data_IF_152395743298
#
_entry.id   IF_152395743298
#
_cell.length_a   1.000
_cell.length_b   1.000
_cell.length_c   1.000
_cell.angle_alpha   90.00
_cell.angle_beta   90.00
_cell.angle_gamma   90.00
#
_symmetry.space_group_name_H-M   'P 1'
#
loop_
_entity.id
_entity.type
_entity.pdbx_description
1 polymer ?
#
# COMPACT_ATOMS: atom_id res chain seq x y z
N UNK A 1 11.15 -14.31 6.13
CA UNK A 1 12.12 -13.79 7.15
C UNK A 1 13.35 -14.71 7.11
N UNK A 2 14.16 -14.33 7.50
CA UNK A 2 15.77 -14.59 7.30
C UNK A 2 16.37 -15.09 9.23
N UNK A 3 17.34 -15.57 9.45
CA UNK A 3 18.19 -15.81 10.89
C UNK A 3 18.75 -14.15 10.54
N UNK A 4 19.05 -13.45 10.49
CA UNK A 4 19.51 -11.82 10.54
C UNK A 4 18.44 -11.16 10.91
N UNK A 5 16.35 -11.60 10.84
CA UNK A 5 15.56 -11.03 11.35
C UNK A 5 15.61 -10.99 12.45
N UNK A 6 15.36 -12.13 12.75
CA UNK A 6 15.48 -12.96 14.17
C UNK A 6 16.48 -12.82 15.20
N UNK A 7 17.85 -12.56 14.92
CA UNK A 7 19.18 -11.94 15.43
C UNK A 7 18.74 -10.38 15.65
N UNK A 8 18.23 -9.87 14.89
CA UNK A 8 17.97 -8.63 15.02
C UNK A 8 16.70 -8.19 16.57
N UNK A 9 15.76 -8.94 16.40
CA UNK A 9 14.76 -8.85 17.28
C UNK A 9 15.37 -9.33 18.57
N UNK A 10 16.38 -10.48 18.29
CA UNK A 10 16.61 -10.79 19.88
C UNK A 10 17.68 -9.99 20.57
N UNK A 11 18.33 -9.19 19.91
CA UNK A 11 19.23 -8.13 20.79
C UNK A 11 18.42 -7.01 21.33
N UNK A 12 17.40 -6.73 20.42
CA UNK A 12 16.60 -5.98 21.40
C UNK A 12 15.54 -6.36 22.25
N UNK A 13 15.14 -7.65 22.66
CA UNK A 13 14.84 -8.06 23.50
C UNK A 13 15.90 -8.46 24.33
N UNK A 14 17.07 -9.04 24.55
CA UNK A 14 18.15 -9.05 25.32
C UNK A 14 18.15 -7.65 26.13
N UNK A 15 18.34 -6.56 25.48
CA UNK A 15 19.22 -5.36 25.89
C UNK A 15 17.96 -5.06 27.02
N UNK A 16 16.26 -5.32 26.95
CA UNK A 16 15.59 -4.95 27.86
C UNK A 16 14.79 -3.30 26.97
N UNK A 17 15.53 -2.97 26.66
CA UNK A 17 14.85 -1.67 26.04
C UNK A 17 14.08 -1.66 25.20
N UNK A 18 12.53 -2.24 25.01
CA UNK A 18 11.56 -2.85 24.28
C UNK A 18 10.84 -1.72 23.78
N UNK A 19 10.49 -0.55 24.42
CA UNK A 19 9.72 0.09 23.90
C UNK A 19 9.88 1.38 22.69
N UNK A 20 9.78 2.54 22.63
CA UNK A 20 10.26 3.32 21.15
C UNK A 20 11.61 4.08 21.65
N UNK A 21 12.61 4.10 20.82
CA UNK A 21 13.84 4.32 21.60
C UNK A 21 14.79 4.33 20.13
N UNK A 22 16.16 4.12 20.41
CA UNK A 22 16.88 3.93 19.26
C UNK A 22 16.72 3.33 18.17
N UNK A 23 15.88 2.01 18.21
CA UNK A 23 15.75 1.48 16.65
C UNK A 23 14.71 2.00 15.88
N UNK A 24 13.94 2.44 16.67
CA UNK A 24 12.71 3.42 15.89
C UNK A 24 13.51 4.68 15.37
N UNK A 25 14.53 5.31 15.97
CA UNK A 25 15.07 6.80 15.58
C UNK A 25 16.17 5.98 14.44
N UNK A 26 16.35 4.87 14.29
CA UNK A 26 17.19 4.33 12.72
C UNK A 26 16.34 4.32 12.10
N UNK A 27 15.24 3.89 12.09
CA UNK A 27 14.24 3.19 10.92
C UNK A 27 13.69 4.30 10.31
N UNK A 28 13.44 5.00 11.43
CA UNK A 28 12.78 6.74 10.98
C UNK A 28 13.81 7.47 9.83
N UNK A 29 15.15 7.18 10.34
CA UNK A 29 16.00 8.23 9.05
C UNK A 29 16.65 7.19 7.85
N UNK A 30 16.07 5.84 7.98
CA UNK A 30 17.08 5.33 6.70
C UNK A 30 15.75 5.21 6.13
N UNK A 31 14.32 5.20 6.49
CA UNK A 31 13.20 5.51 5.85
C UNK A 31 13.20 6.67 4.80
N UNK A 32 13.02 7.53 6.06
CA UNK A 32 13.81 9.38 5.46
C UNK A 32 14.47 9.03 4.00
N UNK A 33 15.56 8.46 4.12
CA UNK A 33 16.64 8.48 3.10
C UNK A 33 15.99 7.43 2.08
N UNK A 34 15.25 6.26 2.16
CA UNK A 34 14.96 5.69 1.20
C UNK A 34 13.58 6.05 0.51
N UNK A 35 13.10 7.22 1.13
CA UNK A 35 11.75 8.01 0.61
C UNK A 35 12.20 9.29 -0.26
N UNK A 36 13.19 9.82 0.12
CA UNK A 36 13.88 10.88 -0.11
C UNK A 36 13.20 12.13 0.26
N UNK A 37 12.90 11.87 1.82
CA UNK A 37 12.01 12.92 2.52
C UNK A 37 12.51 13.13 3.33
N UNK A 38 12.13 14.72 4.47
CA UNK A 38 13.04 14.95 5.19
C UNK A 38 12.59 14.78 6.65
N UNK A 39 11.92 14.03 6.79
CA UNK A 39 11.22 13.64 7.86
C UNK A 39 10.42 11.90 7.83
N UNK A 40 10.28 11.06 8.99
CA UNK A 40 9.25 10.34 8.84
C UNK A 40 9.16 9.85 10.21
N UNK A 41 7.77 9.39 10.65
CA UNK A 41 7.51 9.23 12.23
C UNK A 41 6.70 7.84 12.03
N UNK A 42 7.60 6.75 12.54
CA UNK A 42 6.74 4.97 12.09
C UNK A 42 5.67 5.20 13.55
N UNK A 43 4.79 4.54 13.26
CA UNK A 43 3.63 3.98 14.12
C UNK A 43 3.18 2.90 13.92
N UNK A 44 2.29 2.17 14.67
CA UNK A 44 1.85 1.22 15.36
C UNK A 44 1.11 -0.15 13.87
N UNK A 45 0.38 1.00 12.85
CA UNK A 45 -0.11 0.36 11.62
C UNK A 45 -0.39 1.29 10.37
N UNK A 46 -0.36 0.85 9.41
CA UNK A 46 -0.70 1.56 8.17
C UNK A 46 -2.27 2.38 8.30
N UNK A 47 -3.56 1.86 8.79
CA UNK A 47 -4.02 3.12 9.32
C UNK A 47 -4.13 3.44 10.29
N UNK A 48 -3.11 3.30 11.20
CA UNK A 48 -2.85 4.73 12.03
C UNK A 48 -1.86 5.61 11.11
N UNK A 49 -1.12 5.27 10.22
CA UNK A 49 -0.56 6.25 9.33
C UNK A 49 -1.59 6.92 8.63
N UNK A 50 -2.71 6.21 8.10
CA UNK A 50 -3.27 7.06 7.23
C UNK A 50 -4.37 8.24 8.28
N UNK A 51 -4.71 8.06 9.08
CA UNK A 51 -5.47 8.67 9.88
C UNK A 51 -4.49 9.84 10.72
N UNK A 52 -3.52 9.65 10.77
CA UNK A 52 -2.46 10.69 11.41
C UNK A 52 -2.31 11.78 10.05
N UNK A 53 -2.20 11.36 8.70
CA UNK A 53 -1.57 11.87 8.13
C UNK A 53 -2.31 12.63 7.67
N UNK A 54 -3.87 12.15 7.64
CA UNK A 54 -5.04 13.24 7.52
C UNK A 54 -5.29 14.07 8.64
N UNK A 55 -4.71 13.59 10.00
CA UNK A 55 -5.28 14.66 11.08
C UNK A 55 -4.01 15.86 10.78
N UNK A 56 -2.58 15.47 10.49
CA UNK A 56 -1.64 16.69 10.10
C UNK A 56 -1.97 17.46 8.97
N UNK A 57 -2.91 16.69 8.09
CA UNK A 57 -3.81 18.15 6.96
C UNK A 57 -5.00 18.86 7.28
N UNK A 58 -5.02 18.58 8.90
CA UNK A 58 -6.34 19.10 9.30
C UNK A 58 -7.66 19.20 8.91
N UNK A 59 -7.71 17.46 8.48
CA UNK A 59 -9.13 17.27 8.14
C UNK A 59 -9.45 16.75 9.47
N UNK A 60 -10.50 16.71 9.70
CA UNK A 60 -12.22 16.67 10.55
C UNK A 60 -13.49 17.01 10.32
N UNK A 61 -14.05 17.15 10.85
CA UNK A 61 -15.72 17.39 11.21
C UNK A 61 -16.08 18.11 9.61
N UNK A 62 -16.93 18.10 9.01
CA UNK A 62 -16.97 19.24 7.61
C UNK A 62 -16.26 19.20 6.69
N UNK A 63 -15.03 18.33 6.71
CA UNK A 63 -14.47 17.77 5.84
C UNK A 63 -14.69 16.58 4.75
N UNK A 64 -14.11 16.87 3.58
CA UNK A 64 -13.81 15.85 2.41
C UNK A 64 -12.89 15.32 2.00
N UNK A 65 -12.41 13.83 2.14
CA UNK A 65 -11.32 12.98 1.54
C UNK A 65 -12.14 12.57 0.14
N UNK A 66 -10.98 12.47 -1.00
CA UNK A 66 -11.29 12.27 -1.85
C UNK A 66 -10.41 10.49 -1.83
N UNK A 67 -11.25 9.55 -1.73
CA UNK A 67 -10.28 8.25 -1.81
C UNK A 67 -10.51 7.26 -2.68
N UNK A 68 -9.57 6.18 -3.58
CA UNK A 68 -9.79 5.00 -4.61
C UNK A 68 -11.26 4.41 -3.84
N UNK A 69 -12.02 4.34 -4.48
CA UNK A 69 -13.03 2.75 -4.08
C UNK A 69 -12.62 1.50 -4.50
N UNK A 70 -11.95 0.97 -5.14
CA UNK A 70 -10.62 -0.09 -5.52
C UNK A 70 -9.83 0.16 -4.88
N UNK A 71 -9.95 -0.25 -3.67
CA UNK A 71 -8.54 -0.39 -2.39
C UNK A 71 -9.35 -1.02 -1.25
N UNK A 72 -8.82 -1.21 -0.35
CA UNK A 72 -8.57 -1.49 1.31
C UNK A 72 -9.60 -0.56 2.11
N UNK A 73 -10.48 -1.16 2.83
CA UNK A 73 -11.34 -0.58 3.70
C UNK A 73 -10.78 0.60 4.67
N UNK A 74 -9.75 0.20 4.78
CA UNK A 74 -8.86 1.09 5.98
C UNK A 74 -8.36 2.98 5.65
N UNK A 75 -8.65 3.20 4.29
CA UNK A 75 -9.12 4.24 3.85
C UNK A 75 -10.66 4.93 4.52
N UNK A 76 -11.35 4.52 4.18
CA UNK A 76 -12.57 4.48 4.47
C UNK A 76 -12.51 5.01 6.15
N UNK A 77 -12.05 3.71 6.64
CA UNK A 77 -11.87 3.79 8.86
C UNK A 77 -11.24 5.45 8.75
N UNK A 78 -9.82 5.22 7.79
CA UNK A 78 -9.05 6.54 8.27
C UNK A 78 -9.81 7.87 8.04
N UNK A 79 -10.64 8.49 7.09
CA UNK A 79 -11.49 9.28 6.77
C UNK A 79 -12.20 9.63 8.11
N UNK A 80 -13.39 8.39 8.25
CA UNK A 80 -14.17 8.73 8.94
C UNK A 80 -13.66 9.04 10.27
N UNK A 81 -12.76 8.31 10.85
CA UNK A 81 -12.11 8.41 12.46
C UNK A 81 -11.45 9.74 12.25
N UNK A 82 -11.33 10.31 11.50
CA UNK A 82 -11.33 11.80 11.63
C UNK A 82 -12.26 12.87 11.58
N UNK A 83 -13.74 12.21 11.73
CA UNK A 83 -14.89 12.94 11.76
C UNK A 83 -15.17 13.57 10.60
N UNK A 84 -14.69 13.19 9.66
CA UNK A 84 -14.65 13.76 7.96
C UNK A 84 -15.14 12.90 7.29
N UNK A 85 -16.11 13.31 5.92
CA UNK A 85 -16.66 12.30 5.07
C UNK A 85 -16.24 11.45 3.76
N UNK A 86 -15.67 10.78 3.81
CA UNK A 86 -15.51 9.60 2.75
C UNK A 86 -16.06 10.27 0.94
N UNK A 87 -15.66 10.48 -0.14
CA UNK A 87 -16.09 10.84 -1.24
C UNK A 87 -15.37 9.52 -1.91
N UNK A 88 -15.98 9.00 -2.28
CA UNK A 88 -15.02 7.78 -3.55
C UNK A 88 -14.87 7.72 -5.10
N UNK A 89 -14.07 7.98 -5.27
CA UNK A 89 -13.65 8.01 -6.87
C UNK A 89 -13.66 6.23 -7.36
N UNK A 90 -14.07 6.22 -8.46
CA UNK A 90 -13.71 5.02 -9.41
C UNK A 90 -12.50 4.52 -9.71
N UNK A 91 -12.41 3.70 -10.00
CA UNK A 91 -11.12 3.55 -10.47
C UNK A 91 -10.47 3.61 -12.25
N UNK A 92 -9.10 3.68 -12.49
CA UNK A 92 -8.57 3.60 -14.16
C UNK A 92 -8.15 2.55 -14.40
N UNK A 93 -8.82 1.85 -15.64
CA UNK A 93 -8.87 0.52 -16.17
C UNK A 93 -7.04 0.24 -16.33
N UNK A 94 -6.36 1.24 -16.74
CA UNK A 94 -4.97 0.82 -17.10
C UNK A 94 -3.90 1.05 -15.95
N UNK A 95 -4.10 1.79 -14.92
CA UNK A 95 -3.42 1.69 -13.63
C UNK A 95 -3.57 1.21 -12.03
N UNK A 96 -5.21 1.03 -12.40
CA UNK A 96 -6.05 -0.33 -11.38
C UNK A 96 -6.03 0.54 -9.81
N UNK A 97 -5.51 2.27 -10.01
CA UNK A 97 -5.26 3.16 -9.09
C UNK A 97 -6.82 4.30 -9.06
N UNK A 98 -7.02 5.42 -8.91
CA UNK A 98 -7.83 6.15 -8.98
C UNK A 98 -8.15 7.25 -10.03
N UNK A 99 -8.95 6.96 -10.44
CA UNK A 99 -9.32 7.95 -12.38
C UNK A 99 -9.55 8.98 -11.78
N UNK A 100 -8.25 10.10 -12.50
CA UNK A 100 -7.76 11.50 -12.69
C UNK A 100 -9.35 11.72 -13.02
N UNK A 101 -9.53 11.79 -13.89
CA UNK A 101 -11.17 12.42 -14.13
C UNK A 101 -12.31 12.14 -13.12
N UNK A 102 -12.69 10.99 -12.82
CA UNK A 102 -13.66 10.65 -11.42
C UNK A 102 -12.95 11.93 -10.32
N UNK A 103 -12.03 11.33 -9.91
CA UNK A 103 -11.06 12.53 -8.51
C UNK A 103 -11.77 13.74 -8.92
N UNK A 104 -11.46 14.41 -9.86
CA UNK A 104 -11.46 15.96 -10.41
C UNK A 104 -13.38 16.16 -10.36
N UNK A 105 -13.82 15.43 -11.13
CA UNK A 105 -15.74 15.43 -10.99
C UNK A 105 -15.96 15.34 -9.44
N UNK A 106 -15.50 14.53 -8.53
CA UNK A 106 -15.97 14.32 -7.10
C UNK A 106 -15.23 15.45 -6.44
N UNK A 107 -14.45 16.42 -6.68
CA UNK A 107 -14.39 17.25 -5.78
C UNK A 107 -15.15 18.39 -5.54
N UNK A 108 -15.56 18.72 -4.25
CA UNK A 108 -16.13 20.17 -3.54
C UNK A 108 -15.45 20.85 -2.68
N UNK A 109 -15.88 22.19 -2.47
CA UNK A 109 -15.24 23.03 -2.06
C UNK A 109 -14.84 22.63 -0.43
N UNK A 110 -15.45 21.45 -0.12
CA UNK A 110 -15.03 20.61 1.11
C UNK A 110 -14.00 20.05 1.29
N UNK A 111 -13.32 19.75 0.53
CA UNK A 111 -12.01 18.96 0.00
C UNK A 111 -10.80 19.28 0.73
N UNK A 112 -10.37 18.75 1.66
CA UNK A 112 -9.23 18.94 2.29
C UNK A 112 -8.00 18.17 2.15
N UNK A 113 -8.18 16.72 1.55
CA UNK A 113 -7.29 15.77 1.05
C UNK A 113 -7.62 14.86 -0.15
N UNK A 114 -6.84 14.32 -0.75
CA UNK A 114 -7.10 13.53 -2.02
C UNK A 114 -6.10 12.43 -1.16
N UNK A 115 -6.78 10.92 -1.68
CA UNK A 115 -5.83 10.01 -1.47
C UNK A 115 -5.61 9.04 -2.39
N UNK A 116 -4.03 9.06 -2.83
CA UNK A 116 -3.71 8.41 -4.09
C UNK A 116 -2.85 7.04 -3.60
N UNK A 117 -3.69 6.17 -3.97
CA UNK A 117 -3.26 4.27 -3.43
C UNK A 117 -2.55 4.01 -4.63
N UNK A 118 -1.05 3.81 -4.65
CA UNK A 118 -0.51 3.02 -5.92
C UNK A 118 -0.52 1.57 -5.30
N UNK A 119 -1.42 1.01 -6.65
CA UNK A 119 -2.20 -0.02 -6.07
C UNK A 119 -0.90 -1.37 -6.85
N UNK A 120 -1.19 -2.40 -5.46
CA UNK A 120 -0.61 -3.90 -6.27
C UNK A 120 1.26 -3.33 -6.31
N UNK A 121 1.80 -1.96 -6.19
CA UNK A 121 3.23 -2.03 -6.16
C UNK A 121 3.38 -1.23 -7.60
N UNK A 122 2.23 -0.67 -8.11
CA UNK A 122 2.63 0.09 -9.01
C UNK A 122 2.23 1.74 -8.61
N UNK A 123 3.44 2.44 -8.88
CA UNK A 123 3.41 3.95 -8.63
C UNK A 123 2.67 4.32 -9.82
N UNK A 124 1.89 5.56 -9.24
CA UNK A 124 0.49 5.93 -10.00
C UNK A 124 1.34 7.82 -10.29
N UNK A 125 1.52 7.80 -11.80
CA UNK A 125 1.70 9.26 -11.70
C UNK A 125 0.68 10.45 -11.08
N UNK A 126 1.38 10.98 -10.44
CA UNK A 126 0.59 12.33 -9.34
C UNK A 126 0.51 13.27 -9.80
N UNK A 127 0.97 13.94 -10.99
CA UNK A 127 1.00 15.33 -11.64
C UNK A 127 -0.65 15.63 -12.02
N UNK A 128 -1.39 14.42 -12.52
CA UNK A 128 -2.74 15.51 -12.94
C UNK A 128 -3.35 15.35 -11.32
N UNK A 129 -3.41 14.61 -10.22
CA UNK A 129 -3.74 15.31 -8.85
C UNK A 129 -2.95 16.05 -8.74
N UNK A 130 -1.84 16.42 -8.17
CA UNK A 130 -1.07 17.63 -7.74
C UNK A 130 -2.40 19.04 -8.39
N UNK A 131 -2.21 18.73 -9.60
CA UNK A 131 -2.52 20.21 -10.51
C UNK A 131 -3.85 20.91 -9.87
N UNK A 132 -4.86 20.15 -9.01
CA UNK A 132 -5.62 20.05 -8.64
C UNK A 132 -5.74 20.79 -7.58
N UNK A 133 -4.45 21.16 -6.72
CA UNK A 133 -4.49 21.79 -5.58
C UNK A 133 -4.58 21.79 -4.64
N UNK A 134 -5.46 20.57 -4.18
CA UNK A 134 -5.73 19.72 -3.21
C UNK A 134 -4.59 19.14 -2.61
N UNK A 135 -4.44 18.50 -1.10
CA UNK A 135 -3.41 18.20 -0.67
C UNK A 135 -3.44 16.47 -1.05
N UNK A 136 -2.40 16.12 -1.30
CA UNK A 136 -2.28 14.86 -1.81
C UNK A 136 -1.75 14.04 -0.96
N UNK A 137 -2.38 12.85 -0.25
CA UNK A 137 -1.52 11.64 0.67
C UNK A 137 -1.21 10.51 -0.24
N UNK A 138 -0.15 10.22 -0.66
CA UNK A 138 0.62 9.13 -1.32
C UNK A 138 0.09 7.51 -0.12
N UNK A 139 -0.81 7.11 -0.66
CA UNK A 139 -0.70 6.02 0.05
C UNK A 139 0.24 4.55 -0.98
N UNK A 140 1.54 4.24 0.21
CA UNK A 140 2.83 3.45 -0.20
C UNK A 140 2.66 2.34 0.29
N UNK A 141 1.67 1.75 1.20
CA UNK A 141 1.56 0.75 1.55
C UNK A 141 1.27 -1.09 0.62
N UNK A 142 1.28 -0.25 -0.20
CA UNK A 142 2.19 -1.28 -1.20
C UNK A 142 3.03 -1.38 -2.59
N UNK A 143 3.76 -0.08 -2.57
CA UNK A 143 4.80 0.54 -3.53
C UNK A 143 6.12 0.71 -2.97
N UNK A 144 6.36 1.00 -1.61
CA UNK A 144 7.97 1.59 -0.86
C UNK A 144 8.64 0.92 -1.99
N UNK A 145 9.53 1.59 -2.21
CA UNK A 145 10.84 1.11 -3.80
C UNK A 145 10.59 1.49 -5.21
N UNK A 146 8.91 1.33 -5.25
CA UNK A 146 8.35 1.79 -6.76
C UNK A 146 9.11 3.62 -6.93
N UNK A 147 9.10 3.92 -8.57
CA UNK A 147 9.87 5.16 -8.41
C UNK A 147 8.82 5.91 -9.76
N UNK A 148 8.83 6.94 -10.12
CA UNK A 148 8.64 7.93 -11.10
C UNK A 148 9.16 8.58 -11.29
N UNK A 149 9.99 8.49 -12.90
CA UNK A 149 10.82 9.16 -13.39
C UNK A 149 11.94 9.65 -12.22
N UNK A 150 12.39 8.47 -11.72
CA UNK A 150 13.49 8.51 -10.45
C UNK A 150 13.35 8.87 -9.10
N UNK A 151 12.14 9.41 -9.64
CA UNK A 151 11.54 10.18 -7.54
C UNK A 151 11.02 8.78 -7.37
N UNK A 152 11.04 8.43 -5.53
CA UNK A 152 10.22 7.63 -5.04
C UNK A 152 8.72 7.95 -4.77
N UNK A 153 8.21 6.98 -4.81
CA UNK A 153 6.56 6.78 -4.34
C UNK A 153 7.04 7.43 -2.73
N UNK A 154 5.97 8.13 -2.34
CA UNK A 154 5.81 9.14 -1.11
C UNK A 154 6.54 10.13 -1.00
N UNK A 155 7.34 10.51 -1.99
CA UNK A 155 7.92 12.00 -2.04
C UNK A 155 7.59 13.09 -2.78
N UNK A 156 6.31 12.79 -3.10
CA UNK A 156 5.28 14.21 -3.97
C UNK A 156 4.32 14.59 -3.49
N UNK A 157 3.93 14.00 -2.39
CA UNK A 157 2.55 14.41 -1.92
C UNK A 157 2.76 14.80 -0.32
N UNK A 158 1.87 15.37 -0.27
CA UNK A 158 2.12 16.57 1.09
C UNK A 158 2.23 15.40 1.91
N UNK A 159 1.89 14.12 2.51
CA UNK A 159 2.32 13.30 3.17
C UNK A 159 2.24 12.26 2.55
N UNK A 160 2.72 11.05 3.02
CA UNK A 160 2.44 9.34 2.42
C UNK A 160 2.98 8.86 3.58
N UNK A 161 1.66 7.99 3.42
CA UNK A 161 1.29 6.62 4.90
C UNK A 161 1.64 4.98 4.13
N UNK A 162 2.90 4.45 5.17
CA UNK A 162 3.17 2.99 4.66
C UNK A 162 2.63 2.35 5.52
N UNK A 163 2.63 0.58 5.38
CA UNK A 163 2.64 -0.32 5.62
C UNK A 163 3.64 -1.40 5.95
N UNK A 164 3.91 -1.66 7.05
CA UNK A 164 4.89 -2.79 7.35
C UNK A 164 3.84 -4.15 7.96
N UNK A 165 2.55 -4.41 7.88
CA UNK A 165 2.06 -5.27 8.23
C UNK A 165 2.23 -6.51 7.67
N UNK A 166 2.63 -7.95 8.07
CA UNK A 166 2.96 -8.91 7.82
C UNK A 166 3.03 -9.34 6.50
N UNK A 167 2.18 -9.37 5.18
CA UNK A 167 2.12 -9.42 4.06
C UNK A 167 2.62 -8.07 3.18
N UNK A 168 3.14 -7.18 3.83
CA UNK A 168 3.65 -6.32 2.69
C UNK A 168 5.22 -6.15 2.17
N UNK A 169 5.39 -5.54 0.97
CA UNK A 169 7.01 -5.41 1.01
C UNK A 169 8.27 -5.76 1.62
N UNK A 170 7.79 -5.19 2.66
CA UNK A 170 8.45 -5.15 4.16
C UNK A 170 7.52 -5.50 5.14
N UNK A 171 7.88 -5.80 6.18
CA UNK A 171 7.25 -5.98 7.74
C UNK A 171 7.69 -5.90 9.07
N UNK A 172 7.26 -5.31 9.93
CA UNK A 172 7.43 -5.56 11.53
C UNK A 172 6.37 -6.11 11.71
N UNK A 173 5.94 -7.30 11.03
CA UNK A 173 4.45 -7.99 11.73
C UNK A 173 3.58 -6.69 11.54
N UNK A 174 3.17 -5.81 12.23
CA UNK A 174 2.43 -4.78 12.25
C UNK A 174 3.27 -4.02 12.35
N UNK A 175 2.97 -2.81 11.63
CA UNK A 175 3.30 -1.34 11.87
C UNK A 175 2.87 -0.28 10.54
N UNK A 176 3.49 0.79 10.52
CA UNK A 176 3.17 1.84 9.58
C UNK A 176 4.41 2.95 9.56
N UNK A 177 4.04 4.07 9.12
CA UNK A 177 4.73 5.05 8.77
C UNK A 177 4.03 6.52 7.97
N UNK A 178 4.51 7.32 8.57
CA UNK A 178 4.05 8.69 7.70
C UNK A 178 5.41 8.93 7.58
N UNK A 179 5.49 9.99 5.95
CA UNK A 179 6.51 10.43 5.66
C UNK A 179 6.19 11.89 4.97
N UNK A 180 7.11 12.66 5.23
CA UNK A 180 7.01 14.31 4.32
C UNK A 180 7.38 15.10 4.98
N UNK A 181 7.15 16.34 5.05
CA UNK A 181 8.33 17.24 5.15
C UNK A 181 8.63 17.11 6.67
N UNK A 182 9.16 18.03 7.36
CA UNK A 182 9.57 17.73 9.02
C UNK A 182 8.51 18.63 9.71
N UNK A 183 8.09 20.06 9.11
CA UNK A 183 6.64 20.41 10.29
C UNK A 183 5.40 19.39 10.20
N UNK A 184 5.43 18.89 8.79
CA UNK A 184 3.89 18.10 9.17
C UNK A 184 3.96 17.28 9.72
N UNK A 185 5.25 16.59 9.52
CA UNK A 185 5.91 14.87 10.70
C UNK A 185 5.79 14.80 12.01
N UNK A 186 6.37 16.33 12.26
CA UNK A 186 6.27 16.71 13.89
C UNK A 186 4.55 16.85 14.41
N UNK A 187 3.45 17.26 13.73
CA UNK A 187 2.40 17.00 13.94
C UNK A 187 2.17 15.49 13.76
N UNK A 188 2.26 14.59 13.20
CA UNK A 188 2.21 13.06 13.83
C UNK A 188 2.79 12.94 14.46
N UNK A 189 4.17 12.88 15.18
CA UNK A 189 5.12 12.66 16.00
C UNK A 189 4.37 12.67 17.39
N UNK A 190 4.08 14.35 17.23
CA UNK A 190 2.70 14.76 18.66
C UNK A 190 1.43 13.92 18.75
N UNK A 191 0.99 13.74 17.55
CA UNK A 191 -0.84 13.17 17.91
C UNK A 191 -0.47 11.77 18.03
N UNK A 192 0.53 10.77 17.82
CA UNK A 192 0.91 9.49 17.76
C UNK A 192 1.00 9.55 19.17
N UNK A 193 1.55 10.19 20.67
CA UNK A 193 1.84 9.88 21.50
C UNK A 193 1.56 11.11 22.48
N UNK A 194 0.71 10.29 23.89
CA UNK A 194 0.36 11.62 24.60
C UNK A 194 1.53 11.05 26.22
N UNK A 195 1.93 10.60 26.11
CA UNK A 195 3.29 10.21 27.24
C UNK A 195 3.83 11.10 27.54
N UNK A 196 4.15 11.41 29.14
CA UNK A 196 4.83 12.87 28.90
C UNK A 196 4.89 14.24 29.05
N UNK A 197 3.19 14.53 28.46
CA UNK A 197 2.88 16.01 28.21
C UNK A 197 2.17 16.38 29.18
N UNK A 198 2.81 17.94 29.37
CA UNK A 198 1.92 18.67 30.39
C UNK A 198 0.43 19.13 30.33
N UNK A 199 0.27 18.88 28.42
CA UNK A 199 -1.48 19.16 28.47
C UNK A 199 -2.47 18.02 28.39
N UNK A 200 -3.57 18.07 27.82
CA UNK A 200 -4.69 17.03 27.86
C UNK A 200 -5.41 17.04 26.60
N UNK A 201 -4.46 17.77 25.38
CA UNK A 201 -4.56 17.55 24.40
C UNK A 201 -4.78 16.25 23.75
N UNK A 202 -6.29 15.86 22.78
CA UNK A 202 -6.65 14.58 22.75
C UNK A 202 -5.22 13.88 22.03
N UNK A 203 -4.39 12.89 22.50
CA UNK A 203 -3.93 12.43 21.42
C UNK A 203 -3.62 10.83 21.15
N UNK A 204 -3.04 9.88 20.58
CA UNK A 204 -3.15 7.76 20.33
C UNK A 204 -1.71 7.92 21.15
N UNK A 205 -2.17 6.40 21.48
CA UNK A 205 -0.74 5.54 21.42
C UNK A 205 -0.71 4.66 20.26
N UNK A 206 -0.05 5.34 19.12
CA UNK A 206 0.08 4.34 18.14
C UNK A 206 1.73 4.73 17.83
N UNK A 207 2.36 4.70 19.01
CA UNK A 207 3.88 3.99 18.99
C UNK A 207 4.20 2.89 18.18
N UNK A 208 5.63 2.78 17.66
CA UNK A 208 5.91 1.76 16.96
C UNK A 208 7.13 1.42 18.10
N UNK A 209 7.11 0.00 18.56
CA UNK A 209 8.36 -0.44 19.27
C UNK A 209 9.79 -0.29 18.66
N UNK A 210 10.78 -0.82 19.72
CA UNK A 210 11.94 -0.54 19.05
C UNK A 210 12.29 -2.69 18.37
N UNK A 211 11.44 -3.66 19.23
CA UNK A 211 11.38 -4.60 19.11
C UNK A 211 11.11 -4.65 17.13
N UNK A 212 10.18 -3.99 16.77
CA UNK A 212 8.96 -4.12 15.49
C UNK A 212 10.07 -3.12 14.69
N UNK A 213 10.81 -2.12 15.05
CA UNK A 213 11.77 -1.23 14.20
C UNK A 213 12.88 -1.64 13.92
N UNK A 214 13.72 -2.88 14.56
CA UNK A 214 14.42 -3.95 14.34
C UNK A 214 14.58 -4.67 13.65
N UNK A 215 13.31 -4.78 13.09
CA UNK A 215 12.66 -5.92 12.01
C UNK A 215 12.85 -5.33 11.25
N UNK A 216 12.12 -3.97 10.97
CA UNK A 216 12.20 -3.60 10.07
C UNK A 216 13.04 -2.78 9.27
N UNK A 217 14.03 -2.37 10.14
CA UNK A 217 15.35 -1.71 9.87
C UNK A 217 16.35 -3.15 8.97
N UNK A 218 16.09 -4.51 9.51
CA UNK A 218 16.87 -5.82 8.97
C UNK A 218 16.28 -5.51 7.43
N UNK A 219 14.39 -5.73 7.89
CA UNK A 219 13.36 -5.71 6.14
C UNK A 219 14.18 -4.83 4.92
N UNK A 220 14.11 -3.44 5.43
CA UNK A 220 14.77 -2.31 5.05
C UNK A 220 15.83 -2.48 4.13
N UNK A 221 17.44 -3.05 4.47
CA UNK A 221 18.44 -3.18 4.05
C UNK A 221 18.01 -4.45 2.80
N UNK A 222 17.02 -5.13 2.89
CA UNK A 222 17.44 -6.24 1.76
C UNK A 222 16.32 -5.80 0.71
N UNK A 223 15.76 -4.78 0.88
CA UNK A 223 14.51 -4.55 -0.10
C UNK A 223 14.08 -4.24 -1.28
N UNK A 224 15.66 -3.93 -1.59
CA UNK A 224 15.71 -3.77 -3.44
C UNK A 224 16.11 -5.72 -4.02
N UNK A 225 16.50 -6.18 -2.85
CA UNK A 225 16.56 -8.03 -2.97
C UNK A 225 15.30 -8.40 -3.37
N UNK A 226 14.63 -8.06 -2.37
CA UNK A 226 13.11 -8.45 -2.30
C UNK A 226 12.61 -7.77 -3.93
N UNK A 227 12.18 -6.46 -4.03
CA UNK A 227 12.02 -6.39 -5.46
C UNK A 227 12.56 -7.01 -6.87
N UNK A 228 13.80 -7.56 -6.60
CA UNK A 228 14.59 -7.74 -7.53
C UNK A 228 14.00 -9.16 -7.71
N UNK A 229 13.42 -10.00 -7.15
CA UNK A 229 13.36 -11.15 -7.23
C UNK A 229 11.83 -11.40 -7.74
N UNK A 230 10.58 -10.45 -7.04
CA UNK A 230 9.53 -10.33 -7.00
C UNK A 230 9.34 -9.36 -9.17
N UNK A 231 10.33 -8.89 -8.98
CA UNK A 231 10.30 -8.55 -10.76
C UNK A 231 10.73 -9.80 -11.46
N UNK A 232 11.57 -10.70 -10.95
CA UNK A 232 11.77 -11.61 -11.93
C UNK A 232 10.62 -12.81 -11.91
N UNK A 233 9.97 -12.97 -10.83
CA UNK A 233 8.68 -13.58 -10.94
C UNK A 233 8.15 -13.53 -11.75
N UNK A 234 7.42 -11.72 -12.06
CA UNK A 234 6.80 -11.26 -12.43
C UNK A 234 7.43 -11.30 -14.03
N UNK A 235 8.57 -11.52 -14.54
CA UNK A 235 8.77 -11.15 -16.07
C UNK A 235 8.28 -12.82 -16.41
N UNK A 236 8.98 -13.87 -15.27
CA UNK A 236 8.28 -14.97 -16.11
C UNK A 236 6.78 -15.39 -16.38
N UNK A 237 6.15 -14.97 -15.11
CA UNK A 237 4.56 -15.18 -15.59
C UNK A 237 4.00 -14.39 -16.43
N UNK A 238 4.40 -13.14 -17.38
CA UNK A 238 4.98 -12.30 -18.40
C UNK A 238 5.04 -13.50 -19.26
N UNK A 239 6.21 -14.09 -19.32
CA UNK A 239 6.74 -14.73 -20.58
C UNK A 239 5.91 -16.06 -21.08
N UNK A 240 5.29 -16.71 -19.98
CA UNK A 240 4.21 -17.64 -19.47
C UNK A 240 2.91 -17.26 -20.07
N UNK A 241 2.18 -16.17 -19.65
CA UNK A 241 1.37 -15.85 -20.05
C UNK A 241 0.81 -14.80 -21.18
N UNK A 242 1.77 -14.45 -21.81
CA UNK A 242 1.98 -13.44 -23.24
C UNK A 242 0.95 -14.13 -24.21
N UNK A 243 0.66 -15.46 -24.63
CA UNK A 243 0.09 -15.81 -25.43
C UNK A 243 -1.35 -16.40 -25.15
N UNK A 244 -1.50 -16.10 -24.12
CA UNK A 244 -2.82 -16.93 -23.42
C UNK A 244 -3.81 -15.86 -23.63
N UNK A 245 -4.95 -16.43 -24.24
CA UNK A 245 -6.21 -15.75 -24.96
C UNK A 245 -7.14 -15.21 -24.02
N UNK A 246 -7.99 -14.31 -23.75
CA UNK A 246 -8.29 -13.75 -22.76
C UNK A 246 -7.59 -13.59 -21.18
N UNK A 247 -6.26 -13.17 -21.26
CA UNK A 247 -5.35 -13.24 -20.04
C UNK A 247 -4.39 -11.99 -20.45
N UNK A 248 -4.69 -10.84 -20.11
CA UNK A 248 -4.10 -9.94 -20.07
C UNK A 248 -2.84 -9.61 -18.58
N UNK A 249 -1.69 -10.13 -18.46
CA UNK A 249 -0.82 -9.69 -17.16
C UNK A 249 -0.40 -8.20 -17.42
N UNK A 250 -0.06 -7.85 -16.25
CA UNK A 250 0.50 -6.61 -16.00
C UNK A 250 1.60 -6.08 -17.07
N UNK A 251 1.92 -4.99 -18.06
CA UNK A 251 3.04 -4.60 -18.73
C UNK A 251 3.91 -4.55 -17.82
N UNK A 252 5.39 -4.40 -18.72
CA UNK A 252 6.49 -3.91 -18.33
C UNK A 252 6.76 -2.42 -17.40
N UNK A 253 6.75 -2.13 -16.35
CA UNK A 253 6.74 -0.83 -16.31
C UNK A 253 8.13 -0.68 -15.46
N UNK A 254 9.73 -0.87 -15.52
CA UNK A 254 10.29 -1.07 -15.03
C UNK A 254 10.40 -0.48 -13.68
N UNK A 255 11.20 0.74 -13.32
CA UNK A 255 11.05 0.68 -12.02
C UNK A 255 10.07 1.58 -11.36
N UNK A 256 8.63 1.41 -11.92
CA UNK A 256 7.37 1.88 -11.48
C UNK A 256 6.62 0.86 -11.07
N UNK A 257 7.40 -0.20 -10.87
CA UNK A 257 6.40 -1.56 -10.49
C UNK A 257 7.33 -2.59 -9.51
N UNK A 258 6.90 -2.67 -8.30
CA UNK A 258 7.64 -3.09 -7.41
C UNK A 258 7.01 -4.89 -7.33
N UNK A 259 6.16 -5.52 -7.87
CA UNK A 259 5.08 -6.50 -7.90
C UNK A 259 4.73 -7.12 -6.47
N UNK A 260 4.26 -6.59 -5.56
CA UNK A 260 3.52 -6.45 -4.11
C UNK A 260 2.32 -7.43 -4.28
N UNK A 261 2.03 -7.22 -5.33
CA UNK A 261 0.76 -8.62 -6.21
C UNK A 261 1.52 -8.72 -7.60
N UNK A 262 1.12 -9.90 -8.56
CA UNK A 262 0.81 -10.06 -9.75
C UNK A 262 -0.72 -9.73 -10.23
N UNK A 263 -1.08 -8.73 -10.75
CA UNK A 263 -2.52 -8.77 -11.06
C UNK A 263 -2.72 -9.39 -12.54
N UNK A 264 -3.42 -9.89 -12.84
CA UNK A 264 -4.00 -10.34 -14.46
C UNK A 264 -5.30 -10.18 -14.39
N UNK A 265 -5.86 -9.39 -15.68
CA UNK A 265 -6.97 -9.16 -16.16
C UNK A 265 -7.41 -10.07 -16.92
N UNK A 266 -8.33 -10.35 -16.91
CA UNK A 266 -9.04 -11.55 -17.39
C UNK A 266 -10.52 -10.90 -17.90
N UNK A 267 -10.29 -11.96 -19.38
CA UNK A 267 -12.10 -11.49 -20.59
C UNK A 267 -13.09 -11.90 -19.58
N UNK A 268 -13.13 -12.73 -18.76
CA UNK A 268 -14.17 -13.10 -18.18
C UNK A 268 -14.21 -13.51 -16.29
N UNK A 269 -15.59 -13.44 -16.06
CA UNK A 269 -15.19 -13.69 -14.51
C UNK A 269 -14.62 -14.14 -13.48
N UNK A 270 -13.84 -14.16 -12.70
CA UNK A 270 -12.60 -14.44 -11.99
C UNK A 270 -13.51 -15.73 -10.83
N UNK A 271 -14.39 -15.19 -10.56
CA UNK A 271 -15.57 -16.48 -9.11
C UNK A 271 -15.22 -17.54 -9.75
N UNK A 272 -15.31 -18.49 -10.77
CA UNK A 272 -15.41 -19.86 -11.06
C UNK A 272 -13.66 -19.87 -10.64
N UNK A 273 -13.00 -19.27 -11.43
CA UNK A 273 -11.09 -19.98 -11.42
C UNK A 273 -10.71 -19.72 -10.22
N UNK A 274 -11.22 -19.23 -9.29
CA UNK A 274 -10.44 -19.13 -7.57
C UNK A 274 -10.88 -20.51 -7.03
N UNK A 275 -12.64 -20.74 -7.21
CA UNK A 275 -12.55 -22.01 -7.07
C UNK A 275 -11.79 -23.43 -7.62
N UNK A 276 -11.85 -23.05 -8.89
CA UNK A 276 -11.15 -24.20 -9.65
C UNK A 276 -9.75 -24.34 -9.07
N UNK A 277 -8.74 -23.19 -9.20
CA UNK A 277 -7.43 -23.08 -8.81
C UNK A 277 -7.34 -23.24 -7.23
N UNK A 278 -8.04 -23.09 -6.48
CA UNK A 278 -7.72 -23.04 -4.76
C UNK A 278 -7.93 -24.58 -4.99
N UNK A 279 -8.82 -25.49 -5.46
CA UNK A 279 -9.03 -26.73 -5.62
C UNK A 279 -7.96 -27.60 -5.79
N UNK A 280 -6.59 -27.05 -6.65
CA UNK A 280 -5.53 -27.67 -7.52
C UNK A 280 -4.43 -27.35 -6.43
N UNK A 281 -4.51 -26.75 -5.54
CA UNK A 281 -3.77 -26.17 -4.32
C UNK A 281 -3.00 -24.82 -4.53
N UNK A 282 -4.06 -23.93 -5.28
CA UNK A 282 -3.18 -22.61 -6.17
C UNK A 282 -3.57 -21.90 -5.45
N UNK A 283 -2.90 -20.91 -4.25
CA UNK A 283 -3.55 -19.96 -3.75
C UNK A 283 -3.73 -18.74 -4.41
N UNK A 284 -4.73 -18.05 -5.18
CA UNK A 284 -5.47 -16.97 -5.68
C UNK A 284 -5.90 -16.24 -5.22
N UNK A 285 -6.22 -15.16 -5.22
CA UNK A 285 -7.60 -14.18 -4.45
C UNK A 285 -7.85 -13.04 -5.97
N UNK A 286 -9.16 -12.81 -5.59
CA UNK A 286 -9.16 -10.96 -5.98
C UNK A 286 -7.98 -10.38 -5.42
N UNK A 287 -7.60 -9.17 -5.97
CA UNK A 287 -6.98 -8.17 -5.78
C UNK A 287 -7.63 -7.54 -4.47
N UNK A 288 -8.56 -7.20 -4.63
CA UNK A 288 -9.50 -6.27 -3.61
C UNK A 288 -10.51 -7.33 -2.79
N UNK A 289 -10.15 -7.28 -1.59
CA UNK A 289 -11.46 -8.19 -1.06
C UNK A 289 -13.18 -7.61 -1.70
N UNK A 290 -13.48 -6.71 -1.14
CA UNK A 290 -14.54 -5.67 -1.95
C UNK A 290 -14.04 -4.45 -2.22
N UNK A 291 -14.37 -3.65 -3.33
CA UNK A 291 -14.57 -2.43 -3.19
C UNK A 291 -15.28 -1.75 -1.97
N UNK A 292 -15.13 -0.46 -1.75
CA UNK A 292 -15.43 0.52 -0.67
C UNK A 292 -16.81 0.65 -0.91
N UNK A 293 -17.38 1.25 -2.27
CA UNK A 293 -18.47 1.14 -2.59
C UNK A 293 -19.81 0.19 -2.20
N UNK A 294 -18.89 -1.48 -2.91
CA UNK A 294 -20.14 -2.47 -2.87
C UNK A 294 -19.95 -3.14 -1.38
N UNK A 295 -19.28 -2.60 0.00
CA UNK A 295 -19.52 -2.67 1.21
C UNK A 295 -20.45 -1.60 1.84
N UNK A 296 -20.45 -0.27 1.38
CA UNK A 296 -21.80 0.56 1.58
C UNK A 296 -22.77 0.35 1.06
N UNK A 297 -23.45 -0.30 -0.22
CA UNK A 297 -23.84 -0.64 -0.71
C UNK A 297 -24.61 0.43 -1.83
N UNK A 298 -23.57 0.97 -2.42
CA UNK A 298 -23.25 2.36 -3.22
C UNK A 298 -23.20 1.36 -5.02
N UNK A 299 -23.66 2.35 -5.64
CA UNK A 299 -24.21 2.36 -6.95
C UNK A 299 -22.58 3.35 -8.17
N UNK A 300 -22.44 2.73 -9.32
CA UNK A 300 -21.78 4.17 -9.95
C UNK A 300 -20.81 4.13 -10.27
N UNK A 301 -20.00 3.06 -9.85
CA UNK A 301 -18.58 2.85 -9.96
C UNK A 301 -18.05 1.67 -10.73
N UNK A 302 -18.56 1.63 -12.36
CA UNK A 302 -18.86 0.65 -12.94
C UNK A 302 -17.06 0.19 -13.26
N UNK A 303 -16.04 0.68 -13.68
CA UNK A 303 -14.48 0.31 -13.48
C UNK A 303 -14.34 -0.65 -12.31
N UNK A 304 -14.34 0.08 -11.13
CA UNK A 304 -13.82 -0.78 -9.88
C UNK A 304 -14.89 -2.02 -9.87
N UNK A 305 -15.89 -2.00 -10.34
CA UNK A 305 -16.76 -3.38 -10.37
C UNK A 305 -16.39 -4.20 -11.48
N UNK A 306 -15.86 -3.75 -12.81
CA UNK A 306 -15.22 -4.37 -13.93
C UNK A 306 -14.19 -4.98 -13.38
N UNK A 307 -13.66 -4.14 -12.20
CA UNK A 307 -11.43 -4.57 -11.66
C UNK A 307 -11.92 -6.30 -11.11
N UNK A 308 -12.85 -5.46 -9.87
CA UNK A 308 -13.04 -6.60 -8.86
C UNK A 308 -13.84 -8.00 -9.67
N UNK A 309 -14.97 -7.85 -10.67
CA UNK A 309 -14.96 -9.43 -11.56
C UNK A 309 -13.73 -9.80 -12.22
N UNK A 310 -13.20 -8.86 -12.87
CA UNK A 310 -12.45 -9.60 -13.92
C UNK A 310 -10.58 -9.63 -13.53
N UNK A 311 -10.47 -8.88 -12.38
CA UNK A 311 -8.88 -9.42 -11.67
C UNK A 311 -8.67 -10.26 -10.71
N UNK A 312 -7.52 -10.92 -10.98
CA UNK A 312 -7.05 -12.43 -10.62
C UNK A 312 -5.59 -12.00 -9.95
N UNK A 313 -5.25 -11.90 -8.83
CA UNK A 313 -3.76 -11.99 -8.14
C UNK A 313 -3.46 -13.39 -7.96
N UNK A 314 -2.26 -13.38 -8.56
CA UNK A 314 -1.47 -14.70 -8.74
C UNK A 314 0.08 -14.69 -7.29
N UNK A 315 0.22 -15.67 -6.83
CA UNK A 315 1.12 -15.90 -6.52
C UNK A 315 2.36 -15.02 -6.24
N UNK A 316 3.14 -14.18 -5.78
CA UNK A 316 3.98 -13.13 -5.57
C UNK A 316 4.65 -12.96 -4.37
N UNK A 317 5.78 -13.45 -4.17
CA UNK A 317 6.70 -13.32 -3.21
C UNK A 317 8.07 -13.67 -2.88
N UNK A 318 9.05 -13.26 -2.38
CA UNK A 318 10.15 -13.48 -2.61
C UNK A 318 10.82 -15.14 -2.45
N UNK A 319 10.40 -15.89 -1.83
CA UNK A 319 10.62 -17.06 -1.45
C UNK A 319 9.47 -18.17 -2.39
N UNK A 320 9.11 -17.37 -3.55
CA UNK A 320 8.33 -18.84 -4.46
C UNK A 320 9.42 -18.41 -5.33
N UNK A 321 9.56 -20.03 -5.73
CA UNK A 321 10.70 -20.73 -6.34
C UNK A 321 10.11 -20.59 -8.03
N UNK A 322 11.08 -20.70 -9.01
CA UNK A 322 10.60 -20.95 -10.33
C UNK A 322 9.45 -21.72 -11.08
N UNK A 323 9.87 -22.84 -9.99
CA UNK A 323 9.24 -24.06 -10.69
C UNK A 323 7.37 -23.67 -10.47
N UNK A 324 7.43 -23.11 -9.01
CA UNK A 324 6.19 -23.19 -8.29
C UNK A 324 5.22 -21.90 -9.32
N UNK A 325 6.26 -20.87 -9.74
CA UNK A 325 6.07 -20.01 -10.71
C UNK A 325 5.43 -20.67 -12.05
N UNK A 326 5.80 -21.82 -12.65
CA UNK A 326 5.60 -22.34 -14.00
C UNK A 326 4.70 -22.78 -13.50
N UNK A 327 4.39 -23.55 -12.13
CA UNK A 327 2.79 -24.82 -11.66
C UNK A 327 1.69 -23.84 -11.98
N UNK A 328 2.16 -22.28 -11.07
CA UNK A 328 0.99 -21.74 -11.45
C UNK A 328 0.30 -21.29 -12.45
N UNK A 329 1.59 -20.92 -13.36
CA UNK A 329 1.17 -20.37 -14.50
C UNK A 329 0.55 -21.11 -15.81
N UNK A 330 1.41 -22.59 -15.44
CA UNK A 330 0.24 -23.52 -16.39
C UNK A 330 -1.36 -24.21 -15.60
N UNK A 331 -1.08 -24.07 -14.33
CA UNK A 331 -2.79 -24.10 -14.07
C UNK A 331 -3.48 -23.41 -14.41
N UNK A 332 -3.12 -21.35 -13.98
CA UNK A 332 -3.77 -20.64 -15.17
C UNK A 332 -4.34 -20.75 -16.34
N UNK A 333 -3.38 -21.18 -17.08
CA UNK A 333 -3.22 -21.74 -19.05
C UNK A 333 -4.25 -22.48 -18.96
N UNK A 334 -4.35 -23.60 -18.39
CA UNK A 334 -5.76 -24.81 -17.87
C UNK A 334 -6.72 -24.47 -17.67
N UNK A 335 -6.93 -23.70 -16.71
CA UNK A 335 -8.41 -23.68 -15.76
C UNK A 335 -8.70 -22.45 -17.01
N UNK A 336 -8.10 -21.71 -18.28
CA UNK A 336 -8.80 -20.90 -19.05
C UNK A 336 -9.34 -21.46 -20.19
N UNK A 337 -8.21 -22.56 -20.64
CA UNK A 337 -8.85 -23.22 -21.89
C UNK A 337 -10.33 -24.22 -21.52
N UNK A 338 -10.85 -24.44 -20.68
CA UNK A 338 -11.82 -25.19 -20.03
C UNK A 338 -13.10 -24.09 -19.49
#
# INVERSE_FOLDING_TARGET
MSAEDAESVARVVRSGHLAQGAEVEGFERELAARLDVTAVAVVSSGSAALELALRALDVGPDAEVVVPTYACDALHHAVTRCGATPVLADADPETLGPSPKDVTRRLTRRARAIVIVHPFGLAVDLDPFLALGVPVVEDCAQAIGARVAGRPVGSRGALAACSFYATKLLTTGEGGAVAGTAPRVARVRDARDYDEREDLVPRFNFKLTDVQAALGRSQLGRLDTFIARRRAIAARYRARLASLAGCRPPGDAGERHVFHRFVVTLERPVGPLLERLARGGIAVRRPVFRPIHRALGLGGYPEADRLWTHCLSLPCYPSLTDAEVDAVGAALAEALRT
#
